data_IF_756687423425
#
_entry.id   IF_756687423425
#
_cell.length_a   1.000
_cell.length_b   1.000
_cell.length_c   1.000
_cell.angle_alpha   90.00
_cell.angle_beta   90.00
_cell.angle_gamma   90.00
#
_symmetry.space_group_name_H-M   'P 1'
#
loop_
_entity.id
_entity.type
_entity.pdbx_description
1 polymer ?
2 non-polymer ?
#
# COMPACT_ATOMS: atom_id res chain seq x y z
N UNK A 1 -3.65 14.99 24.54
CA UNK A 1 -4.54 13.90 24.12
C UNK A 1 -3.80 12.56 23.99
N UNK A 2 -4.50 11.47 24.37
CA UNK A 2 -3.96 10.12 24.30
C UNK A 2 -4.23 9.52 22.92
N UNK A 3 -3.73 8.30 22.70
CA UNK A 3 -3.60 7.75 21.36
C UNK A 3 -4.98 7.29 20.89
N UNK A 4 -5.10 7.05 19.65
CA UNK A 4 -6.39 6.88 19.01
C UNK A 4 -6.85 5.44 19.08
N UNK A 5 -8.13 5.20 19.47
CA UNK A 5 -8.68 3.88 19.73
C UNK A 5 -8.96 3.10 18.46
N UNK A 6 -7.90 2.65 17.81
CA UNK A 6 -8.17 1.87 16.61
C UNK A 6 -8.36 0.41 16.93
N UNK A 7 -7.53 -0.17 17.79
CA UNK A 7 -7.67 -1.59 18.09
C UNK A 7 -9.05 -1.90 18.65
N UNK A 8 -9.65 -0.98 19.42
CA UNK A 8 -10.93 -1.27 20.04
C UNK A 8 -12.05 -1.30 19.01
N UNK A 9 -11.84 -0.61 17.88
CA UNK A 9 -12.76 -0.58 16.75
C UNK A 9 -12.54 -1.76 15.81
N UNK A 10 -11.27 -2.07 15.56
CA UNK A 10 -10.85 -3.03 14.55
C UNK A 10 -10.90 -4.46 15.08
N UNK A 11 -10.34 -4.73 16.26
CA UNK A 11 -10.32 -6.11 16.76
C UNK A 11 -11.47 -6.39 17.72
N UNK A 12 -12.68 -5.97 17.36
CA UNK A 12 -13.83 -6.29 18.18
C UNK A 12 -14.33 -7.67 17.77
N UNK A 13 -15.09 -8.33 18.65
CA UNK A 13 -15.44 -9.71 18.34
C UNK A 13 -16.37 -9.80 17.13
N UNK A 14 -17.27 -8.83 16.98
CA UNK A 14 -18.29 -8.84 15.94
C UNK A 14 -18.27 -7.56 15.11
N UNK A 15 -18.42 -7.70 13.78
CA UNK A 15 -18.72 -6.49 13.02
C UNK A 15 -20.18 -6.52 12.59
N UNK A 16 -20.81 -5.37 12.39
CA UNK A 16 -22.23 -5.35 12.05
C UNK A 16 -22.48 -6.01 10.71
N UNK A 17 -23.74 -6.31 10.44
CA UNK A 17 -24.07 -6.57 9.05
C UNK A 17 -23.96 -5.25 8.26
N UNK A 18 -23.78 -5.37 6.95
CA UNK A 18 -23.48 -4.18 6.17
C UNK A 18 -24.72 -3.30 6.02
N UNK A 19 -25.91 -3.89 6.01
CA UNK A 19 -27.07 -3.04 5.81
C UNK A 19 -27.30 -2.18 7.04
N UNK A 20 -26.92 -2.69 8.19
CA UNK A 20 -26.96 -1.94 9.43
C UNK A 20 -25.56 -1.52 9.88
N UNK A 21 -24.78 -0.90 8.99
CA UNK A 21 -23.45 -0.43 9.35
C UNK A 21 -23.52 0.55 10.52
N UNK A 22 -22.40 0.67 11.22
CA UNK A 22 -22.34 1.46 12.42
C UNK A 22 -21.21 2.46 12.32
N UNK A 23 -21.48 3.67 12.80
CA UNK A 23 -20.57 4.79 12.85
C UNK A 23 -19.95 4.90 14.24
N UNK A 24 -18.78 5.53 14.29
CA UNK A 24 -18.09 5.82 15.53
C UNK A 24 -17.48 7.20 15.40
N UNK A 25 -17.57 8.02 16.46
CA UNK A 25 -16.96 9.34 16.41
C UNK A 25 -15.62 9.26 17.13
N UNK A 26 -14.58 9.78 16.49
CA UNK A 26 -13.25 9.82 17.08
C UNK A 26 -12.73 11.25 17.13
N UNK A 27 -12.23 11.66 18.29
CA UNK A 27 -11.62 12.97 18.46
C UNK A 27 -10.86 13.00 19.78
N UNK A 28 -10.06 14.07 19.96
CA UNK A 28 -9.16 14.26 21.11
C UNK A 28 -8.09 13.18 21.19
N UNK A 29 -7.68 12.63 20.05
CA UNK A 29 -6.73 11.53 20.00
C UNK A 29 -5.53 11.91 19.12
N UNK A 30 -4.42 11.20 19.36
CA UNK A 30 -3.19 11.26 18.54
C UNK A 30 -3.15 9.98 17.73
N UNK A 31 -3.51 10.05 16.45
CA UNK A 31 -3.75 8.83 15.67
C UNK A 31 -2.47 8.11 15.24
N UNK A 32 -2.44 6.79 15.41
CA UNK A 32 -1.38 5.93 14.89
C UNK A 32 -1.95 4.99 13.85
N UNK A 33 -1.82 5.35 12.56
CA UNK A 33 -2.28 4.50 11.49
C UNK A 33 -1.27 3.40 11.12
N UNK A 34 -0.23 3.21 11.93
CA UNK A 34 0.86 2.33 11.47
C UNK A 34 0.33 0.90 11.33
N UNK A 35 -0.53 0.46 12.25
CA UNK A 35 -0.96 -0.97 12.19
C UNK A 35 -1.35 -1.30 10.76
N UNK A 36 -2.24 -0.52 10.15
CA UNK A 36 -2.76 -0.84 8.80
C UNK A 36 -1.58 -1.00 7.85
N UNK A 37 -1.83 -1.28 6.57
CA UNK A 37 -0.73 -1.58 5.61
C UNK A 37 0.25 -2.61 6.20
N UNK A 38 -0.26 -3.67 6.84
CA UNK A 38 0.56 -4.75 7.43
C UNK A 38 0.90 -5.73 6.31
N UNK A 39 0.17 -5.68 5.19
CA UNK A 39 0.50 -6.50 3.99
C UNK A 39 0.44 -8.00 4.27
N UNK A 40 -0.07 -8.38 5.42
CA UNK A 40 -0.21 -9.83 5.74
C UNK A 40 -1.50 -9.89 6.54
N UNK A 41 -2.03 -8.71 6.86
CA UNK A 41 -3.34 -8.63 7.55
C UNK A 41 -4.18 -7.60 6.79
N UNK A 42 -3.61 -6.46 6.43
CA UNK A 42 -4.54 -5.51 5.81
C UNK A 42 -4.38 -5.64 4.30
N UNK A 43 -5.39 -6.20 3.67
CA UNK A 43 -5.31 -6.46 2.25
C UNK A 43 -5.75 -5.29 1.41
N UNK A 44 -6.31 -4.24 2.01
CA UNK A 44 -6.71 -3.12 1.17
C UNK A 44 -6.64 -1.86 2.01
N UNK A 45 -5.89 -0.88 1.53
CA UNK A 45 -5.74 0.38 2.27
C UNK A 45 -5.58 1.51 1.26
N UNK A 46 -6.67 2.26 1.05
CA UNK A 46 -6.77 3.16 -0.09
C UNK A 46 -7.50 4.41 0.32
N UNK A 47 -6.91 5.57 0.03
CA UNK A 47 -7.41 6.85 0.49
C UNK A 47 -7.83 7.72 -0.70
N UNK A 48 -8.77 8.62 -0.43
CA UNK A 48 -9.46 9.44 -1.42
C UNK A 48 -9.45 10.88 -0.93
N UNK A 49 -8.83 11.77 -1.69
CA UNK A 49 -8.68 13.15 -1.25
C UNK A 49 -7.42 13.43 -0.48
N UNK A 50 -6.57 12.43 -0.27
CA UNK A 50 -5.32 12.64 0.45
C UNK A 50 -4.42 11.44 0.19
N UNK A 51 -3.18 11.59 0.48
CA UNK A 51 -2.24 10.53 0.26
C UNK A 51 -2.15 9.73 1.55
N UNK A 52 -2.35 8.41 1.48
CA UNK A 52 -2.14 7.58 2.67
C UNK A 52 -0.85 7.93 3.37
N UNK A 53 0.15 8.30 2.57
CA UNK A 53 1.42 8.77 3.09
C UNK A 53 1.27 10.09 3.84
N UNK A 54 0.36 10.96 3.41
CA UNK A 54 0.21 12.28 4.02
C UNK A 54 -0.65 12.25 5.28
N UNK A 55 -1.23 11.10 5.63
CA UNK A 55 -2.02 10.99 6.85
C UNK A 55 -1.18 11.29 8.09
N UNK A 56 0.11 10.92 8.07
CA UNK A 56 0.94 11.19 9.23
C UNK A 56 1.18 12.69 9.45
N UNK A 57 0.96 13.55 8.44
CA UNK A 57 1.21 14.99 8.63
C UNK A 57 -0.04 15.81 8.90
N UNK A 58 -1.22 15.20 8.99
CA UNK A 58 -2.46 15.94 8.91
C UNK A 58 -3.22 15.87 10.23
N UNK A 59 -3.96 16.95 10.53
CA UNK A 59 -4.91 17.04 11.64
C UNK A 59 -6.32 17.15 11.08
N UNK A 60 -7.27 16.56 11.77
CA UNK A 60 -8.63 16.47 11.25
C UNK A 60 -9.61 17.00 12.29
N UNK A 61 -10.68 17.61 11.82
CA UNK A 61 -11.58 18.22 12.80
C UNK A 61 -12.52 17.19 13.41
N UNK A 62 -12.90 16.19 12.62
CA UNK A 62 -13.85 15.16 13.02
C UNK A 62 -13.48 13.93 12.22
N UNK A 63 -13.43 12.77 12.87
CA UNK A 63 -13.21 11.52 12.15
C UNK A 63 -14.31 10.55 12.53
N UNK A 64 -15.01 10.00 11.55
CA UNK A 64 -15.95 8.93 11.80
C UNK A 64 -15.45 7.62 11.21
N UNK A 65 -15.70 6.52 11.91
CA UNK A 65 -15.30 5.19 11.47
C UNK A 65 -16.56 4.35 11.22
N UNK A 66 -16.97 4.26 9.94
CA UNK A 66 -18.07 3.36 9.58
C UNK A 66 -17.53 1.95 9.39
N UNK A 67 -18.26 0.97 9.89
CA UNK A 67 -17.80 -0.42 9.99
C UNK A 67 -18.88 -1.37 9.52
N UNK A 68 -18.48 -2.46 8.85
CA UNK A 68 -19.41 -3.51 8.41
C UNK A 68 -18.68 -4.72 7.84
N UNK A 69 -19.46 -5.70 7.41
CA UNK A 69 -18.93 -6.99 6.98
C UNK A 69 -19.57 -7.45 5.67
N UNK A 70 -18.74 -7.66 4.64
CA UNK A 70 -19.19 -8.07 3.32
C UNK A 70 -18.24 -9.15 2.82
N UNK A 71 -18.33 -9.50 1.53
CA UNK A 71 -17.43 -10.45 0.87
C UNK A 71 -16.26 -9.74 0.20
N UNK A 72 -15.21 -10.51 -0.07
CA UNK A 72 -14.06 -9.96 -0.79
C UNK A 72 -14.48 -9.40 -2.14
N UNK A 73 -15.31 -10.14 -2.86
CA UNK A 73 -15.80 -9.74 -4.17
C UNK A 73 -16.35 -8.32 -4.17
N UNK A 74 -16.96 -7.91 -3.07
CA UNK A 74 -17.73 -6.68 -3.03
C UNK A 74 -16.98 -5.56 -2.33
N UNK A 75 -15.73 -5.82 -1.93
CA UNK A 75 -14.91 -4.77 -1.32
C UNK A 75 -14.71 -3.62 -2.28
N UNK A 76 -14.52 -3.95 -3.56
CA UNK A 76 -14.24 -2.91 -4.53
C UNK A 76 -15.39 -1.93 -4.71
N UNK A 77 -16.57 -2.21 -4.17
CA UNK A 77 -17.67 -1.29 -4.36
C UNK A 77 -17.61 -0.11 -3.41
N UNK A 78 -16.82 -0.18 -2.33
CA UNK A 78 -16.73 0.94 -1.38
C UNK A 78 -15.79 1.99 -1.94
N UNK A 79 -16.29 2.76 -2.90
CA UNK A 79 -15.50 3.79 -3.53
C UNK A 79 -16.44 4.85 -4.03
N UNK A 80 -15.97 6.07 -4.20
CA UNK A 80 -16.84 7.11 -4.75
C UNK A 80 -17.34 6.67 -6.13
N UNK A 81 -18.64 6.82 -6.35
CA UNK A 81 -19.17 6.66 -7.69
C UNK A 81 -19.03 5.27 -8.29
N UNK A 82 -19.10 4.24 -7.46
CA UNK A 82 -19.13 2.88 -7.96
C UNK A 82 -20.56 2.37 -7.88
N UNK A 83 -20.80 1.24 -8.53
CA UNK A 83 -22.13 0.67 -8.66
C UNK A 83 -22.11 -0.77 -8.15
N UNK A 84 -23.15 -1.13 -7.41
CA UNK A 84 -23.28 -2.47 -6.90
C UNK A 84 -24.43 -2.56 -5.93
N UNK A 85 -24.68 -3.79 -5.45
CA UNK A 85 -25.73 -3.99 -4.46
C UNK A 85 -25.35 -3.23 -3.20
N UNK A 86 -24.07 -3.24 -2.86
CA UNK A 86 -23.63 -2.53 -1.69
C UNK A 86 -23.81 -1.03 -1.88
N UNK A 87 -23.22 -0.49 -2.96
CA UNK A 87 -23.26 0.96 -3.17
C UNK A 87 -24.68 1.45 -3.44
N UNK A 88 -25.53 0.60 -3.97
CA UNK A 88 -26.85 1.09 -4.31
C UNK A 88 -27.88 0.88 -3.19
N UNK A 89 -27.70 -0.15 -2.36
CA UNK A 89 -28.70 -0.45 -1.36
C UNK A 89 -28.15 -0.70 0.05
N UNK A 90 -26.85 -0.55 0.29
CA UNK A 90 -26.32 -0.79 1.63
C UNK A 90 -25.53 0.37 2.22
N UNK A 91 -24.41 0.75 1.61
CA UNK A 91 -23.58 1.82 2.14
C UNK A 91 -23.00 2.60 0.97
N UNK A 92 -23.22 3.91 0.97
CA UNK A 92 -22.85 4.78 -0.13
C UNK A 92 -21.79 5.77 0.35
N UNK A 93 -20.67 5.84 -0.40
CA UNK A 93 -19.57 6.77 -0.17
C UNK A 93 -19.77 7.93 -1.13
N UNK A 94 -19.76 9.17 -0.65
CA UNK A 94 -20.07 10.31 -1.53
C UNK A 94 -19.12 10.43 -2.71
N UNK A 95 -19.60 11.18 -3.71
CA UNK A 95 -18.76 11.47 -4.86
C UNK A 95 -17.57 12.33 -4.44
N UNK A 96 -17.81 13.31 -3.55
CA UNK A 96 -16.76 14.17 -3.00
C UNK A 96 -16.11 13.54 -1.80
N UNK A 97 -15.90 12.22 -1.81
CA UNK A 97 -15.43 11.56 -0.61
C UNK A 97 -14.03 11.99 -0.24
N UNK A 98 -13.84 12.23 1.07
CA UNK A 98 -12.55 12.57 1.68
C UNK A 98 -12.28 11.61 2.83
N UNK A 99 -11.29 10.74 2.70
CA UNK A 99 -11.08 9.79 3.76
C UNK A 99 -10.34 8.58 3.25
N UNK A 100 -10.44 7.50 4.00
CA UNK A 100 -9.78 6.26 3.65
C UNK A 100 -10.76 5.11 3.82
N UNK A 101 -10.39 3.99 3.20
CA UNK A 101 -11.08 2.71 3.32
C UNK A 101 -10.01 1.66 3.64
N UNK A 102 -10.24 0.87 4.70
CA UNK A 102 -9.33 -0.20 5.13
C UNK A 102 -10.13 -1.49 5.21
N UNK A 103 -9.58 -2.56 4.66
CA UNK A 103 -10.32 -3.81 4.63
C UNK A 103 -9.40 -5.00 4.79
N UNK A 104 -9.86 -5.98 5.55
CA UNK A 104 -9.06 -7.16 5.78
C UNK A 104 -10.00 -8.34 5.94
N UNK A 105 -9.48 -9.52 5.63
CA UNK A 105 -10.23 -10.77 5.44
C UNK A 105 -10.27 -11.57 6.74
N UNK A 106 -11.35 -11.39 7.52
CA UNK A 106 -11.53 -12.12 8.78
C UNK A 106 -12.42 -13.35 8.54
N UNK A 107 -11.97 -14.26 7.69
CA UNK A 107 -12.85 -15.38 7.30
C UNK A 107 -12.83 -16.48 8.36
N UNK A 108 -11.71 -16.65 9.03
CA UNK A 108 -11.60 -17.78 9.98
C UNK A 108 -12.29 -17.36 11.28
N UNK A 109 -12.78 -16.13 11.36
CA UNK A 109 -13.35 -15.70 12.66
C UNK A 109 -14.79 -15.20 12.49
N UNK A 110 -15.00 -14.17 11.68
CA UNK A 110 -16.37 -13.60 11.57
C UNK A 110 -17.21 -14.57 10.75
N UNK A 111 -17.59 -15.70 11.34
CA UNK A 111 -18.43 -16.70 10.64
C UNK A 111 -19.89 -16.55 11.03
N UNK A 112 -20.80 -17.03 10.15
CA UNK A 112 -22.23 -17.02 10.49
C UNK A 112 -23.17 -16.48 9.43
N UNK A 113 -24.36 -16.10 9.85
CA UNK A 113 -25.35 -15.50 8.93
C UNK A 113 -25.34 -13.99 9.10
N UNK A 114 -24.97 -13.29 8.04
CA UNK A 114 -25.04 -11.83 8.01
C UNK A 114 -25.93 -11.42 6.84
N UNK A 115 -26.33 -10.17 6.78
CA UNK A 115 -27.41 -9.79 5.88
C UNK A 115 -27.05 -8.59 5.01
N UNK A 116 -27.81 -8.42 3.93
CA UNK A 116 -27.57 -7.35 2.97
C UNK A 116 -28.86 -7.07 2.20
N UNK A 117 -29.08 -5.81 1.86
CA UNK A 117 -30.24 -5.46 1.08
C UNK A 117 -29.92 -5.68 -0.37
N UNK A 118 -30.74 -6.49 -1.03
CA UNK A 118 -30.60 -6.78 -2.45
C UNK A 118 -31.42 -5.80 -3.30
N UNK A 119 -32.63 -5.43 -2.86
CA UNK A 119 -33.54 -4.61 -3.65
C UNK A 119 -34.06 -3.45 -2.81
N UNK A 120 -34.20 -2.30 -3.46
CA UNK A 120 -34.82 -1.16 -2.82
C UNK A 120 -35.47 -0.30 -3.89
N UNK A 121 -36.56 0.38 -3.52
CA UNK A 121 -37.33 1.17 -4.46
C UNK A 121 -36.45 2.19 -5.18
N UNK A 122 -35.71 2.99 -4.40
CA UNK A 122 -34.69 3.91 -4.89
C UNK A 122 -33.33 3.46 -4.40
N UNK A 123 -32.29 3.94 -5.07
CA UNK A 123 -30.92 3.70 -4.63
C UNK A 123 -30.66 4.49 -3.34
N UNK A 124 -29.44 4.46 -2.85
CA UNK A 124 -29.12 5.14 -1.61
C UNK A 124 -28.50 6.51 -1.86
N UNK A 125 -28.81 7.46 -0.94
CA UNK A 125 -28.09 8.73 -0.81
C UNK A 125 -26.79 8.51 -0.03
N UNK A 126 -25.78 9.34 -0.26
CA UNK A 126 -24.46 9.11 0.37
C UNK A 126 -24.52 9.11 1.89
N UNK A 127 -24.07 8.01 2.49
CA UNK A 127 -24.01 7.75 3.93
C UNK A 127 -25.37 7.45 4.52
N UNK A 128 -26.41 7.30 3.72
CA UNK A 128 -27.71 6.98 4.26
C UNK A 128 -27.74 5.52 4.75
N UNK A 129 -28.54 5.26 5.77
CA UNK A 129 -28.76 3.91 6.28
C UNK A 129 -30.25 3.58 6.32
N UNK A 130 -30.61 2.42 5.81
CA UNK A 130 -31.98 1.93 5.83
C UNK A 130 -32.02 0.66 6.67
N UNK A 131 -32.71 0.71 7.81
CA UNK A 131 -32.82 -0.42 8.71
C UNK A 131 -34.15 -1.15 8.58
N UNK A 132 -34.86 -0.95 7.47
CA UNK A 132 -36.16 -1.58 7.26
C UNK A 132 -36.02 -2.96 6.64
N UNK A 133 -36.88 -3.89 7.09
CA UNK A 133 -36.78 -5.27 6.66
C UNK A 133 -37.83 -5.66 5.63
N UNK A 134 -39.00 -5.01 5.65
CA UNK A 134 -40.08 -5.19 4.70
C UNK A 134 -40.22 -4.01 3.78
N UNK A 135 -40.88 -4.30 2.66
CA UNK A 135 -41.51 -3.26 1.86
C UNK A 135 -43.02 -3.44 1.95
N UNK A 136 -43.59 -4.43 1.26
CA UNK A 136 -45.02 -4.65 1.29
C UNK A 136 -45.38 -5.90 2.03
N UNK A 137 -44.48 -6.40 2.87
CA UNK A 137 -44.71 -7.66 3.54
C UNK A 137 -43.72 -8.70 3.13
N UNK A 138 -42.85 -8.39 2.16
CA UNK A 138 -41.78 -9.28 1.74
C UNK A 138 -40.50 -8.88 2.44
N UNK A 139 -39.70 -9.86 2.85
CA UNK A 139 -38.38 -9.54 3.36
C UNK A 139 -37.59 -8.92 2.24
N UNK A 140 -37.07 -7.71 2.48
CA UNK A 140 -36.19 -7.03 1.54
C UNK A 140 -34.71 -7.34 1.76
N UNK A 141 -34.36 -8.19 2.71
CA UNK A 141 -32.97 -8.42 3.07
C UNK A 141 -32.63 -9.87 2.78
N UNK A 142 -31.61 -10.07 1.96
CA UNK A 142 -31.08 -11.38 1.61
C UNK A 142 -29.85 -11.70 2.47
N UNK A 143 -29.43 -12.96 2.43
CA UNK A 143 -28.54 -13.51 3.44
C UNK A 143 -27.21 -14.01 2.87
N UNK A 144 -26.13 -13.82 3.65
CA UNK A 144 -24.78 -14.35 3.44
C UNK A 144 -24.54 -15.40 4.49
N UNK A 145 -24.12 -16.61 4.11
CA UNK A 145 -23.47 -17.48 5.07
C UNK A 145 -21.97 -17.35 4.81
N UNK A 146 -21.26 -16.84 5.81
CA UNK A 146 -19.81 -16.75 5.74
C UNK A 146 -19.24 -17.97 6.43
N UNK A 147 -18.38 -18.65 5.71
CA UNK A 147 -17.75 -19.89 6.14
C UNK A 147 -16.26 -19.84 5.85
N UNK A 148 -15.47 -20.61 6.57
CA UNK A 148 -14.06 -20.73 6.22
C UNK A 148 -13.86 -21.38 4.87
N UNK A 149 -14.84 -22.12 4.36
CA UNK A 149 -14.58 -23.04 3.27
C UNK A 149 -15.09 -22.55 1.93
N UNK A 150 -15.43 -21.28 1.82
CA UNK A 150 -15.96 -20.78 0.56
C UNK A 150 -14.77 -20.18 -0.19
N UNK A 151 -14.74 -20.11 -1.51
CA UNK A 151 -13.56 -19.54 -2.19
C UNK A 151 -13.38 -18.07 -1.84
N UNK A 152 -12.17 -17.57 -2.10
CA UNK A 152 -11.75 -16.25 -1.59
C UNK A 152 -12.66 -15.11 -2.01
N UNK A 153 -12.92 -14.96 -3.31
CA UNK A 153 -13.85 -13.91 -3.74
C UNK A 153 -15.20 -13.97 -2.98
N UNK A 154 -15.51 -15.08 -2.30
CA UNK A 154 -16.76 -15.22 -1.55
C UNK A 154 -16.63 -15.16 -0.03
N UNK A 155 -15.42 -14.94 0.51
CA UNK A 155 -15.15 -15.07 1.95
C UNK A 155 -15.55 -13.81 2.71
N UNK A 156 -15.74 -13.97 4.02
CA UNK A 156 -15.99 -12.83 4.91
C UNK A 156 -14.85 -11.82 4.88
N UNK A 157 -15.19 -10.53 4.94
CA UNK A 157 -14.23 -9.43 4.85
C UNK A 157 -14.78 -8.26 5.64
N UNK A 158 -14.00 -7.75 6.62
CA UNK A 158 -14.34 -6.57 7.42
C UNK A 158 -13.82 -5.29 6.77
N UNK A 159 -14.68 -4.26 6.75
CA UNK A 159 -14.35 -2.95 6.17
C UNK A 159 -14.59 -1.82 7.16
N UNK A 160 -13.68 -0.84 7.12
CA UNK A 160 -13.72 0.39 7.89
C UNK A 160 -13.56 1.57 6.95
N UNK A 161 -14.41 2.58 7.11
CA UNK A 161 -14.39 3.77 6.30
C UNK A 161 -14.11 4.95 7.24
N UNK A 162 -12.86 5.45 7.22
CA UNK A 162 -12.49 6.64 7.98
C UNK A 162 -12.86 7.86 7.16
N UNK A 163 -13.86 8.59 7.59
CA UNK A 163 -14.31 9.77 6.86
C UNK A 163 -14.10 11.01 7.73
N UNK A 164 -13.34 11.95 7.19
CA UNK A 164 -12.94 13.18 7.88
C UNK A 164 -13.12 14.39 6.99
N UNK A 165 -13.07 15.56 7.63
CA UNK A 165 -13.20 16.86 6.94
C UNK A 165 -12.12 17.82 7.43
N UNK A 166 -11.49 18.57 6.52
CA UNK A 166 -10.48 19.56 6.93
C UNK A 166 -11.05 20.97 6.75
N UNK A 167 -12.00 21.36 7.59
CA UNK A 167 -12.66 22.69 7.47
C UNK A 167 -12.36 23.52 8.72
N UNK A 168 -13.38 24.18 9.27
CA UNK A 168 -13.20 25.03 10.49
C UNK A 168 -13.36 24.15 11.73
N UNK A 169 -13.55 24.76 12.91
CA UNK A 169 -13.70 24.03 14.20
C UNK A 169 -12.36 23.51 14.71
N UNK A 170 -12.12 23.45 16.04
CA UNK A 170 -10.83 23.03 16.60
C UNK A 170 -10.27 21.74 15.97
N UNK A 171 -8.96 21.72 15.72
CA UNK A 171 -8.33 20.53 15.15
C UNK A 171 -8.09 19.53 16.27
N UNK A 172 -8.69 18.36 16.15
CA UNK A 172 -8.83 17.45 17.27
C UNK A 172 -8.17 16.08 17.09
N UNK A 173 -8.01 15.57 15.87
CA UNK A 173 -7.39 14.27 15.64
C UNK A 173 -6.13 14.50 14.82
N UNK A 174 -4.99 14.43 15.47
CA UNK A 174 -3.76 14.84 14.78
C UNK A 174 -2.79 13.69 14.59
N UNK A 175 -2.30 13.51 13.36
CA UNK A 175 -1.32 12.46 13.10
C UNK A 175 -0.11 12.67 13.98
N UNK A 176 0.74 11.66 14.09
CA UNK A 176 1.87 11.76 15.02
C UNK A 176 2.74 13.00 14.73
N UNK A 177 2.56 13.68 13.59
CA UNK A 177 3.49 14.77 13.22
C UNK A 177 2.82 15.94 12.49
N UNK A 178 1.89 16.66 13.15
CA UNK A 178 1.32 17.87 12.51
C UNK A 178 2.12 19.10 12.95
N UNK A 179 3.42 18.93 13.26
CA UNK A 179 4.26 20.07 13.61
C UNK A 179 5.36 20.21 12.57
N UNK A 180 4.94 20.23 11.30
CA UNK A 180 5.78 20.42 10.10
C UNK A 180 6.96 19.47 10.05
N UNK A 181 6.64 18.18 10.03
CA UNK A 181 7.64 17.14 9.83
C UNK A 181 7.34 16.43 8.52
N UNK B 1 7.64 17.00 -21.70
CA UNK B 1 7.07 18.09 -20.91
C UNK B 1 6.56 17.63 -19.56
N UNK B 2 6.22 16.35 -19.41
CA UNK B 2 5.74 15.85 -18.12
C UNK B 2 6.90 15.39 -17.25
N UNK B 3 6.61 15.22 -15.95
CA UNK B 3 7.64 15.04 -14.94
C UNK B 3 7.64 13.58 -14.49
N UNK B 4 8.65 13.20 -13.73
CA UNK B 4 8.87 11.79 -13.49
C UNK B 4 8.09 11.32 -12.28
N UNK B 5 7.35 10.24 -12.40
CA UNK B 5 6.50 9.79 -11.29
C UNK B 5 7.38 9.18 -10.22
N UNK B 6 8.22 10.01 -9.61
CA UNK B 6 9.16 9.52 -8.61
C UNK B 6 8.55 9.53 -7.23
N UNK B 7 7.81 10.58 -6.88
CA UNK B 7 7.07 10.50 -5.63
C UNK B 7 6.10 9.34 -5.66
N UNK B 8 5.53 9.07 -6.84
CA UNK B 8 4.53 8.03 -6.97
C UNK B 8 5.14 6.64 -6.95
N UNK B 9 6.39 6.51 -7.34
CA UNK B 9 7.06 5.20 -7.30
C UNK B 9 7.72 4.97 -5.96
N UNK B 10 8.33 6.04 -5.44
CA UNK B 10 9.14 5.98 -4.23
C UNK B 10 8.29 6.04 -2.98
N UNK B 11 7.35 6.98 -2.95
CA UNK B 11 6.50 7.16 -1.78
C UNK B 11 5.11 6.57 -2.03
N UNK B 12 5.10 5.28 -2.35
CA UNK B 12 3.91 4.47 -2.50
C UNK B 12 3.57 3.80 -1.16
N UNK B 13 2.33 3.27 -1.07
CA UNK B 13 1.88 2.75 0.22
C UNK B 13 2.64 1.51 0.63
N UNK B 14 2.78 0.53 -0.26
CA UNK B 14 3.50 -0.70 0.05
C UNK B 14 4.52 -0.99 -1.04
N UNK B 15 5.64 -1.52 -0.64
CA UNK B 15 6.64 -2.07 -1.54
C UNK B 15 6.58 -3.58 -1.58
N UNK B 16 6.90 -4.21 -2.71
CA UNK B 16 6.80 -5.68 -2.78
C UNK B 16 7.78 -6.37 -1.83
N UNK B 17 7.53 -7.66 -1.63
CA UNK B 17 8.55 -8.50 -1.04
C UNK B 17 9.68 -8.64 -2.06
N UNK B 18 10.88 -8.99 -1.58
CA UNK B 18 12.05 -8.88 -2.46
C UNK B 18 12.02 -9.94 -3.55
N UNK B 19 11.47 -11.13 -3.25
CA UNK B 19 11.42 -12.18 -4.28
C UNK B 19 10.38 -11.88 -5.34
N UNK B 20 9.32 -11.18 -4.93
CA UNK B 20 8.28 -10.68 -5.83
C UNK B 20 8.51 -9.22 -6.13
N UNK B 21 9.76 -8.86 -6.41
CA UNK B 21 10.07 -7.50 -6.73
C UNK B 21 9.27 -7.06 -7.95
N UNK B 22 9.10 -5.74 -8.10
CA UNK B 22 8.20 -5.20 -9.12
C UNK B 22 8.88 -4.16 -10.00
N UNK B 23 8.60 -4.18 -11.31
CA UNK B 23 9.22 -3.25 -12.24
C UNK B 23 8.27 -2.17 -12.75
N UNK B 24 8.85 -1.03 -13.12
CA UNK B 24 8.11 0.09 -13.71
C UNK B 24 8.92 0.74 -14.84
N UNK B 25 8.25 1.07 -15.93
CA UNK B 25 8.93 1.76 -17.02
C UNK B 25 8.69 3.25 -16.84
N UNK B 26 9.74 4.04 -16.96
CA UNK B 26 9.60 5.49 -16.92
C UNK B 26 9.96 5.99 -18.30
N UNK B 27 9.15 6.90 -18.82
CA UNK B 27 9.40 7.48 -20.14
C UNK B 27 8.56 8.73 -20.30
N UNK B 28 8.88 9.51 -21.34
CA UNK B 28 8.30 10.82 -21.61
C UNK B 28 8.47 11.75 -20.45
N UNK B 29 9.42 11.48 -19.58
CA UNK B 29 9.44 12.24 -18.36
C UNK B 29 10.69 13.09 -18.36
N UNK B 30 10.60 14.25 -17.69
CA UNK B 30 11.72 15.14 -17.43
C UNK B 30 12.05 14.99 -15.95
N UNK B 31 13.10 14.25 -15.66
CA UNK B 31 13.36 13.81 -14.29
C UNK B 31 13.89 14.96 -13.44
N UNK B 32 13.46 15.02 -12.19
CA UNK B 32 14.03 15.98 -11.26
C UNK B 32 14.83 15.21 -10.23
N UNK B 33 16.13 15.18 -10.43
CA UNK B 33 17.03 14.49 -9.52
C UNK B 33 17.38 15.32 -8.32
N UNK B 34 16.83 16.51 -8.20
CA UNK B 34 17.30 17.32 -7.07
C UNK B 34 16.66 16.79 -5.80
N UNK B 35 15.71 15.89 -5.94
CA UNK B 35 14.99 15.34 -4.75
C UNK B 35 15.94 14.40 -3.99
N UNK B 36 16.90 13.80 -4.70
CA UNK B 36 17.82 12.81 -4.08
C UNK B 36 19.02 13.57 -3.60
N UNK B 37 19.26 14.72 -4.21
CA UNK B 37 20.34 15.59 -3.71
C UNK B 37 19.64 16.47 -2.71
N UNK B 38 20.33 17.42 -2.09
CA UNK B 38 19.62 18.35 -1.22
C UNK B 38 18.83 17.65 -0.10
N UNK B 39 19.04 16.34 0.13
CA UNK B 39 18.17 15.57 1.02
C UNK B 39 18.90 14.51 1.82
N UNK B 40 18.93 14.66 3.15
CA UNK B 40 19.61 13.72 4.04
C UNK B 40 18.92 12.37 4.14
N UNK B 41 17.70 12.26 3.61
CA UNK B 41 16.81 11.12 3.89
C UNK B 41 17.42 9.76 3.52
N UNK B 42 18.12 9.68 2.38
CA UNK B 42 18.55 8.42 1.79
C UNK B 42 19.81 7.83 2.44
N UNK B 43 19.70 6.56 2.80
CA UNK B 43 20.73 5.73 3.42
C UNK B 43 21.68 5.12 2.40
N UNK B 44 21.33 5.08 1.11
CA UNK B 44 22.24 4.63 0.06
C UNK B 44 21.85 5.28 -1.27
N UNK B 45 22.85 5.83 -1.96
CA UNK B 45 22.66 6.42 -3.30
C UNK B 45 23.94 6.15 -4.09
N UNK B 46 23.87 5.20 -5.05
CA UNK B 46 25.07 4.60 -5.65
C UNK B 46 24.84 4.26 -7.11
N UNK B 47 25.68 4.77 -8.03
CA UNK B 47 25.46 4.50 -9.44
C UNK B 47 26.65 3.82 -10.06
N UNK B 48 26.36 2.93 -10.99
CA UNK B 48 27.33 2.02 -11.59
C UNK B 48 27.14 2.18 -13.09
N UNK B 49 28.19 2.65 -13.77
CA UNK B 49 28.08 3.01 -15.15
C UNK B 49 27.73 4.46 -15.40
N UNK B 50 27.57 5.26 -14.36
CA UNK B 50 27.21 6.67 -14.57
C UNK B 50 27.50 7.43 -13.26
N UNK B 51 27.65 8.75 -13.36
CA UNK B 51 28.03 9.58 -12.22
C UNK B 51 26.82 10.21 -11.58
N UNK B 52 26.58 9.99 -10.28
CA UNK B 52 25.46 10.63 -9.60
C UNK B 52 25.35 12.12 -9.86
N UNK B 53 26.46 12.84 -9.93
CA UNK B 53 26.35 14.27 -10.17
C UNK B 53 25.83 14.57 -11.56
N UNK B 54 26.08 13.71 -12.52
CA UNK B 54 25.76 14.06 -13.89
C UNK B 54 24.35 13.64 -14.35
N UNK B 55 23.50 13.11 -13.48
CA UNK B 55 22.14 12.80 -13.91
C UNK B 55 21.41 14.03 -14.41
N UNK B 56 21.58 15.16 -13.72
CA UNK B 56 20.92 16.39 -14.14
C UNK B 56 21.38 16.78 -15.56
N UNK B 57 22.45 16.14 -16.04
CA UNK B 57 23.06 16.43 -17.34
C UNK B 57 22.80 15.38 -18.42
N UNK B 58 22.11 14.26 -18.13
CA UNK B 58 22.02 13.13 -19.07
C UNK B 58 20.61 12.83 -19.55
N UNK B 59 20.54 12.25 -20.76
CA UNK B 59 19.32 11.72 -21.35
C UNK B 59 19.42 10.20 -21.46
N UNK B 60 18.31 9.50 -21.29
CA UNK B 60 18.30 8.05 -21.28
C UNK B 60 17.25 7.48 -22.23
N UNK B 61 17.54 6.30 -22.79
CA UNK B 61 16.65 5.62 -23.71
C UNK B 61 15.69 4.67 -23.01
N UNK B 62 16.14 4.10 -21.90
CA UNK B 62 15.40 3.10 -21.15
C UNK B 62 15.68 3.36 -19.70
N UNK B 63 14.62 3.56 -18.93
CA UNK B 63 14.68 3.73 -17.49
C UNK B 63 13.67 2.78 -16.91
N UNK B 64 14.14 1.78 -16.18
CA UNK B 64 13.27 0.88 -15.42
C UNK B 64 13.50 1.08 -13.94
N UNK B 65 12.43 1.03 -13.16
CA UNK B 65 12.50 1.21 -11.73
C UNK B 65 12.07 -0.09 -11.07
N UNK B 66 13.03 -0.86 -10.60
CA UNK B 66 12.75 -2.04 -9.81
C UNK B 66 12.60 -1.64 -8.35
N UNK B 67 11.66 -2.26 -7.65
CA UNK B 67 11.39 -1.89 -6.27
C UNK B 67 11.22 -3.15 -5.43
N UNK B 68 11.64 -3.04 -4.18
CA UNK B 68 11.43 -4.12 -3.21
C UNK B 68 11.81 -3.60 -1.84
N UNK B 69 11.74 -4.51 -0.87
CA UNK B 69 11.96 -4.18 0.54
C UNK B 69 12.76 -5.28 1.21
N UNK B 70 13.92 -4.94 1.80
CA UNK B 70 14.77 -5.92 2.48
C UNK B 70 15.26 -5.38 3.81
N UNK B 71 16.21 -6.08 4.43
CA UNK B 71 16.80 -5.59 5.67
C UNK B 71 17.98 -4.68 5.37
N UNK B 72 18.26 -3.78 6.32
CA UNK B 72 19.36 -2.85 6.16
C UNK B 72 20.64 -3.59 5.79
N UNK B 73 20.92 -4.68 6.49
CA UNK B 73 22.15 -5.44 6.29
C UNK B 73 22.40 -5.78 4.83
N UNK B 74 21.33 -5.94 4.05
CA UNK B 74 21.41 -6.51 2.71
C UNK B 74 21.37 -5.48 1.60
N UNK B 75 21.38 -4.18 1.91
CA UNK B 75 21.47 -3.19 0.83
C UNK B 75 22.76 -3.38 0.05
N UNK B 76 23.71 -4.07 0.65
CA UNK B 76 25.01 -4.31 0.00
C UNK B 76 24.85 -5.39 -1.08
N UNK B 77 23.79 -6.18 -1.04
CA UNK B 77 23.68 -7.32 -1.99
C UNK B 77 23.13 -6.78 -3.31
N UNK B 78 22.43 -5.68 -3.24
CA UNK B 78 21.82 -5.07 -4.44
C UNK B 78 22.93 -4.69 -5.40
N UNK B 79 24.13 -4.43 -4.92
CA UNK B 79 25.19 -3.95 -5.82
C UNK B 79 25.51 -4.97 -6.88
N UNK B 80 26.13 -4.55 -8.01
CA UNK B 80 26.57 -5.48 -9.04
C UNK B 80 27.77 -6.32 -8.60
N UNK B 81 27.73 -7.62 -8.89
CA UNK B 81 28.85 -8.53 -8.57
C UNK B 81 28.80 -9.03 -7.16
N UNK B 82 27.60 -9.27 -6.61
CA UNK B 82 27.54 -9.60 -5.19
C UNK B 82 27.04 -11.00 -4.98
N UNK B 83 27.31 -11.48 -3.78
CA UNK B 83 26.98 -12.82 -3.35
C UNK B 83 26.25 -12.68 -2.02
N UNK B 84 25.17 -13.42 -1.88
CA UNK B 84 24.36 -13.37 -0.67
C UNK B 84 23.06 -14.08 -0.93
N UNK B 85 22.21 -14.12 0.09
CA UNK B 85 20.91 -14.72 -0.14
C UNK B 85 20.09 -13.84 -1.07
N UNK B 86 20.10 -12.53 -0.86
CA UNK B 86 19.33 -11.66 -1.71
C UNK B 86 19.91 -11.63 -3.10
N UNK B 87 21.21 -11.38 -3.20
CA UNK B 87 21.78 -11.23 -4.53
C UNK B 87 21.77 -12.56 -5.30
N UNK B 88 21.93 -13.69 -4.60
CA UNK B 88 22.10 -14.96 -5.29
C UNK B 88 20.79 -15.67 -5.56
N UNK B 89 19.74 -15.44 -4.76
CA UNK B 89 18.50 -16.18 -4.91
C UNK B 89 17.26 -15.30 -4.98
N UNK B 90 17.39 -13.96 -4.88
CA UNK B 90 16.22 -13.08 -4.95
C UNK B 90 16.38 -12.02 -6.04
N UNK B 91 17.45 -11.23 -6.00
CA UNK B 91 17.65 -10.19 -7.01
C UNK B 91 19.13 -10.02 -7.35
N UNK B 92 19.44 -10.09 -8.66
CA UNK B 92 20.81 -10.04 -9.16
C UNK B 92 21.01 -8.89 -10.14
N UNK B 93 22.07 -8.18 -9.98
CA UNK B 93 22.35 -7.19 -11.01
C UNK B 93 23.40 -7.69 -11.99
N UNK B 94 23.16 -7.56 -13.29
CA UNK B 94 24.16 -7.98 -14.26
C UNK B 94 25.42 -7.21 -13.96
N UNK B 95 26.56 -7.82 -14.29
CA UNK B 95 27.85 -7.17 -13.92
C UNK B 95 28.01 -5.85 -14.66
N UNK B 96 27.46 -5.74 -15.86
CA UNK B 96 27.61 -4.51 -16.66
C UNK B 96 26.45 -3.59 -16.37
N UNK B 97 26.05 -3.52 -15.11
CA UNK B 97 24.83 -2.76 -14.77
C UNK B 97 25.05 -1.27 -14.90
N UNK B 98 24.17 -0.63 -15.65
CA UNK B 98 24.21 0.82 -15.77
C UNK B 98 22.93 1.35 -15.16
N UNK B 99 23.09 2.13 -14.09
CA UNK B 99 21.98 2.68 -13.33
C UNK B 99 22.40 2.89 -11.90
N UNK B 100 21.42 3.08 -11.03
CA UNK B 100 21.66 3.43 -9.63
C UNK B 100 20.85 2.55 -8.70
N UNK B 101 21.28 2.57 -7.43
CA UNK B 101 20.66 1.90 -6.27
C UNK B 101 20.39 2.97 -5.22
N UNK B 102 19.13 3.08 -4.81
CA UNK B 102 18.69 4.05 -3.81
C UNK B 102 17.88 3.32 -2.74
N UNK B 103 18.22 3.54 -1.47
CA UNK B 103 17.57 2.82 -0.36
C UNK B 103 17.47 3.73 0.86
N UNK B 104 16.39 3.53 1.62
CA UNK B 104 16.17 4.32 2.84
C UNK B 104 15.46 3.47 3.90
N UNK B 105 15.64 3.86 5.17
CA UNK B 105 15.26 3.02 6.31
C UNK B 105 13.83 3.38 6.68
N UNK B 106 12.89 2.61 6.16
CA UNK B 106 11.51 2.79 6.56
C UNK B 106 11.17 1.74 7.61
N UNK B 107 11.69 1.94 8.81
CA UNK B 107 11.35 1.01 9.88
C UNK B 107 10.09 1.46 10.62
N UNK B 108 9.86 2.76 10.66
CA UNK B 108 8.70 3.31 11.33
C UNK B 108 7.42 3.16 10.55
N UNK B 109 7.49 3.03 9.21
CA UNK B 109 6.29 2.95 8.41
C UNK B 109 6.05 1.65 7.65
N UNK B 110 7.03 0.78 7.47
CA UNK B 110 6.78 -0.48 6.76
C UNK B 110 6.86 -1.67 7.70
N UNK B 111 5.69 -2.14 8.14
CA UNK B 111 5.58 -3.19 9.16
C UNK B 111 4.94 -4.44 8.58
N UNK B 112 5.08 -5.54 9.31
CA UNK B 112 4.37 -6.75 8.96
C UNK B 112 5.25 -7.87 8.44
N UNK B 113 4.60 -8.92 7.93
CA UNK B 113 5.33 -10.11 7.43
C UNK B 113 5.57 -10.02 5.92
N UNK B 114 6.84 -9.93 5.53
CA UNK B 114 7.27 -10.01 4.14
C UNK B 114 8.16 -11.24 3.97
N UNK B 115 8.52 -11.56 2.73
CA UNK B 115 9.10 -12.86 2.45
C UNK B 115 10.38 -12.76 1.60
N UNK B 116 11.12 -13.86 1.57
CA UNK B 116 12.38 -13.94 0.83
C UNK B 116 12.76 -15.39 0.57
N UNK B 117 13.50 -15.64 -0.51
CA UNK B 117 13.96 -16.99 -0.86
C UNK B 117 15.28 -17.32 -0.17
N UNK B 118 15.36 -18.50 0.46
CA UNK B 118 16.60 -18.90 1.13
C UNK B 118 17.58 -19.63 0.21
N UNK B 119 17.09 -20.63 -0.52
CA UNK B 119 17.90 -21.58 -1.26
C UNK B 119 17.23 -21.93 -2.58
N UNK B 120 18.03 -22.21 -3.60
CA UNK B 120 17.49 -22.78 -4.82
C UNK B 120 18.55 -23.60 -5.51
N UNK B 121 18.15 -24.59 -6.28
CA UNK B 121 19.09 -25.47 -7.00
C UNK B 121 20.04 -24.66 -7.86
N UNK B 122 19.57 -23.54 -8.37
CA UNK B 122 20.40 -22.71 -9.27
C UNK B 122 20.29 -21.26 -8.83
N UNK B 123 21.42 -20.55 -8.77
CA UNK B 123 21.41 -19.12 -8.38
C UNK B 123 20.54 -18.35 -9.37
N UNK B 124 20.19 -17.11 -9.02
CA UNK B 124 19.28 -16.36 -9.90
C UNK B 124 20.06 -15.70 -11.03
N UNK B 125 19.63 -15.91 -12.25
CA UNK B 125 20.16 -15.23 -13.41
C UNK B 125 19.86 -13.74 -13.32
N UNK B 126 20.72 -12.89 -13.90
CA UNK B 126 20.55 -11.44 -13.72
C UNK B 126 19.15 -10.99 -14.09
N UNK B 127 18.45 -10.33 -13.18
CA UNK B 127 17.10 -9.79 -13.38
C UNK B 127 16.00 -10.87 -13.45
N UNK B 128 16.30 -12.12 -13.10
CA UNK B 128 15.29 -13.14 -13.09
C UNK B 128 14.36 -12.96 -11.87
N UNK B 129 13.09 -13.34 -12.05
CA UNK B 129 12.07 -13.25 -11.02
C UNK B 129 11.48 -14.63 -10.85
N UNK B 130 11.51 -15.16 -9.62
CA UNK B 130 11.02 -16.50 -9.33
C UNK B 130 9.89 -16.36 -8.32
N UNK B 131 8.66 -16.57 -8.77
CA UNK B 131 7.52 -16.39 -7.91
C UNK B 131 6.96 -17.69 -7.35
N UNK B 132 7.76 -18.76 -7.36
CA UNK B 132 7.29 -20.02 -6.82
C UNK B 132 7.49 -19.98 -5.32
N UNK B 133 6.45 -20.34 -4.58
CA UNK B 133 6.47 -20.23 -3.12
C UNK B 133 6.62 -21.57 -2.42
N UNK B 134 6.14 -22.62 -3.07
CA UNK B 134 6.33 -23.99 -2.62
C UNK B 134 7.24 -24.67 -3.63
N UNK B 135 8.14 -25.52 -3.15
CA UNK B 135 8.80 -26.51 -3.97
C UNK B 135 8.66 -27.85 -3.25
N UNK B 136 7.98 -28.82 -3.88
CA UNK B 136 7.74 -30.19 -3.41
C UNK B 136 6.68 -30.32 -2.29
N UNK B 137 6.09 -29.22 -1.83
CA UNK B 137 5.18 -29.23 -0.70
C UNK B 137 5.70 -28.53 0.54
N UNK B 138 6.98 -28.23 0.61
CA UNK B 138 7.58 -27.46 1.70
C UNK B 138 7.76 -26.04 1.20
N UNK B 139 7.70 -25.09 2.12
CA UNK B 139 7.98 -23.70 1.78
C UNK B 139 9.40 -23.56 1.27
N UNK B 140 9.55 -22.97 0.10
CA UNK B 140 10.87 -22.55 -0.33
C UNK B 140 11.13 -21.09 0.07
N UNK B 141 10.15 -20.42 0.70
CA UNK B 141 10.26 -19.00 1.05
C UNK B 141 10.19 -18.81 2.56
N UNK B 142 11.19 -18.14 3.14
CA UNK B 142 11.22 -17.80 4.57
C UNK B 142 10.72 -16.36 4.79
N UNK B 143 10.52 -15.99 6.08
CA UNK B 143 9.76 -14.78 6.44
C UNK B 143 10.57 -13.73 7.21
N UNK B 144 10.24 -12.45 6.99
CA UNK B 144 10.74 -11.25 7.69
C UNK B 144 9.57 -10.55 8.42
N UNK B 145 9.61 -10.39 9.76
CA UNK B 145 8.63 -9.50 10.40
C UNK B 145 9.33 -8.19 10.69
N UNK B 146 8.86 -7.13 10.06
CA UNK B 146 9.42 -5.81 10.25
C UNK B 146 8.60 -5.04 11.29
N UNK B 147 9.29 -4.54 12.31
CA UNK B 147 8.82 -3.76 13.44
C UNK B 147 9.72 -2.55 13.60
N UNK B 148 9.21 -1.47 14.18
CA UNK B 148 10.09 -0.33 14.41
C UNK B 148 11.24 -0.65 15.36
N UNK B 149 11.07 -1.71 16.14
CA UNK B 149 12.02 -1.98 17.24
C UNK B 149 13.07 -3.04 16.95
N UNK B 150 12.96 -3.81 15.88
CA UNK B 150 13.99 -4.87 15.68
C UNK B 150 15.35 -4.20 15.66
N UNK B 151 16.47 -4.91 15.91
CA UNK B 151 17.74 -4.25 15.84
C UNK B 151 17.93 -3.54 14.50
N UNK B 152 18.92 -2.67 14.38
CA UNK B 152 19.23 -2.12 13.04
C UNK B 152 19.86 -3.31 12.34
N UNK B 153 20.03 -3.23 11.02
CA UNK B 153 20.70 -4.32 10.27
C UNK B 153 19.61 -5.35 9.98
N UNK B 154 18.49 -5.20 10.68
CA UNK B 154 17.32 -6.07 10.41
C UNK B 154 16.18 -5.14 10.11
N UNK B 155 16.40 -3.82 10.18
CA UNK B 155 15.22 -2.97 10.02
C UNK B 155 14.77 -2.87 8.57
N UNK B 156 13.47 -2.66 8.38
CA UNK B 156 12.89 -2.55 7.05
C UNK B 156 13.53 -1.43 6.26
N UNK B 157 13.76 -1.70 4.97
CA UNK B 157 14.49 -0.77 4.10
C UNK B 157 13.89 -0.89 2.72
N UNK B 158 13.50 0.25 2.16
CA UNK B 158 13.00 0.31 0.80
C UNK B 158 14.17 0.51 -0.15
N UNK B 159 14.21 -0.30 -1.21
CA UNK B 159 15.23 -0.15 -2.24
C UNK B 159 14.52 0.06 -3.57
N UNK B 160 15.08 0.97 -4.37
CA UNK B 160 14.67 1.29 -5.73
C UNK B 160 15.92 1.21 -6.62
N UNK B 161 15.82 0.46 -7.70
CA UNK B 161 16.92 0.26 -8.62
C UNK B 161 16.55 0.87 -9.96
N UNK B 162 17.17 1.99 -10.26
CA UNK B 162 17.05 2.65 -11.54
C UNK B 162 18.03 2.01 -12.49
N UNK B 163 17.54 1.45 -13.58
CA UNK B 163 18.40 0.89 -14.63
C UNK B 163 18.22 1.70 -15.90
N UNK B 164 19.34 2.12 -16.49
CA UNK B 164 19.40 3.05 -17.60
C UNK B 164 20.13 2.49 -18.81
N UNK B 165 19.88 3.13 -19.95
CA UNK B 165 20.56 2.84 -21.23
C UNK B 165 20.83 4.22 -21.82
N UNK B 166 21.93 4.41 -22.55
CA UNK B 166 22.30 5.79 -22.98
C UNK B 166 22.96 5.82 -24.36
N UNK B 167 22.70 6.85 -25.18
CA UNK B 167 23.43 7.06 -26.46
C UNK B 167 23.23 5.97 -27.52
N UNK B 168 22.18 5.16 -27.42
CA UNK B 168 22.08 4.08 -28.44
C UNK B 168 20.67 4.08 -29.07
N UNK B 169 19.84 5.10 -28.81
CA UNK B 169 18.52 5.19 -29.50
C UNK B 169 17.87 6.55 -29.20
N UNK B 170 16.72 6.91 -29.84
CA UNK B 170 16.04 8.16 -29.50
C UNK B 170 15.82 8.39 -27.99
N UNK B 171 15.95 9.63 -27.50
CA UNK B 171 15.89 9.93 -26.05
C UNK B 171 14.48 10.03 -25.48
N UNK B 172 14.30 9.64 -24.20
CA UNK B 172 12.96 9.63 -23.56
C UNK B 172 12.99 10.41 -22.24
N UNK B 173 13.69 9.92 -21.21
CA UNK B 173 13.82 10.65 -19.91
C UNK B 173 15.11 11.46 -20.01
N UNK B 174 15.09 12.72 -19.56
CA UNK B 174 16.27 13.57 -19.88
C UNK B 174 16.84 14.48 -18.79
N UNK B 175 16.31 14.54 -17.58
CA UNK B 175 17.00 15.39 -16.59
C UNK B 175 16.65 16.86 -16.75
N UNK B 176 17.18 17.76 -15.93
CA UNK B 176 16.67 19.16 -16.05
C UNK B 176 17.54 20.03 -16.96
N UNK B 177 18.82 19.71 -17.09
CA UNK B 177 19.74 20.60 -17.86
C UNK B 177 19.97 20.08 -19.28
N UNK B 178 20.11 18.78 -19.44
CA UNK B 178 20.19 18.22 -20.81
C UNK B 178 18.84 17.55 -21.09
N UNK B 179 17.79 18.35 -21.19
CA UNK B 179 16.45 17.79 -21.53
C UNK B 179 15.97 18.41 -22.83
N UNK B 180 16.46 17.88 -23.95
CA UNK B 180 16.12 18.57 -25.20
C UNK B 180 16.55 20.01 -24.98
N UNK B 181 17.86 20.24 -24.82
CA UNK B 181 18.40 21.60 -24.57
C UNK B 181 19.51 21.91 -25.58
X LIG C 1 1.68 -7.50 11.12
X LIG C 1 1.95 -7.15 12.58
X LIG C 1 2.58 -8.36 13.28
X LIG C 1 1.69 -9.59 13.12
X LIG C 1 1.44 -9.84 11.64
X LIG C 1 0.46 -10.96 11.40
X LIG C 1 3.91 -5.75 13.27
X LIG C 1 4.04 -4.46 14.01
X LIG C 1 2.75 -5.95 12.64
X LIG C 1 2.76 -8.06 14.67
X LIG C 1 2.35 -10.72 13.68
X LIG C 1 0.88 -8.67 11.02
X LIG C 1 0.88 -12.17 12.03
X LIG C 1 4.83 -6.56 13.21
#
# INVERSE_FOLDING_TARGET
TNVCPFHKVFNATRFPSVYAWERTKISDCIADYTVFYNSTSFSTFKCYGVSPSKLIDLCFTSVYADTFLIRFSEVRQVAPGQTGVIADYNYKLPDDFTGCVIAWNTAKQDTGHYFYRSHRSTKLKPFERDLSSDENGVRTLSTYDFNPNVPLEYQATRVVVLSFELLNAPATVCGHHHHHH
TNVCPFHKVFNATRFPSVYAWERTKISDCIADYTVFYNSTSFSTFKCYGVSPSKLIDLCFTSVYADTFLIRFSEVRQVAPGQTGVIADYNYKLPDDFTGCVIAWNTAKQDTGHYFYRSHRSTKLKPFERDLSSDENGVRTLSTYDFNPNVPLEYQATRVVVLSFELLNAPATVCGHHHHHH
NAG C1 C2 C3 C4 C5 C6 C7 C8 N2 O3 O4 O5 O6 O7
#
